data_IF_156472465720
#
_entry.id   IF_156472465720
#
_cell.length_a   1.000
_cell.length_b   1.000
_cell.length_c   1.000
_cell.angle_alpha   90.00
_cell.angle_beta   90.00
_cell.angle_gamma   90.00
#
_symmetry.space_group_name_H-M   'P 1'
#
loop_
_entity.id
_entity.type
_entity.pdbx_description
1 polymer ?
#
# COMPACT_ATOMS: atom_id res chain seq x y z
N UNK A 1 12.30 11.36 9.44
CA UNK A 1 11.75 11.29 8.06
C UNK A 1 10.47 10.83 8.49
N UNK A 2 9.32 11.24 7.85
CA UNK A 2 8.32 11.02 7.79
C UNK A 2 7.51 9.82 7.84
N UNK A 3 6.99 8.83 8.53
CA UNK A 3 6.51 7.71 8.24
C UNK A 3 5.13 7.77 6.75
N UNK A 4 5.28 7.12 5.91
CA UNK A 4 4.17 6.65 5.13
C UNK A 4 3.44 5.54 5.13
N UNK A 5 2.61 5.93 4.98
CA UNK A 5 1.60 4.70 5.23
C UNK A 5 1.83 3.53 4.15
N UNK A 6 2.30 2.22 4.62
CA UNK A 6 2.56 1.18 3.37
C UNK A 6 1.36 0.42 3.38
N UNK A 7 1.09 -0.39 2.21
CA UNK A 7 0.58 -1.23 2.20
C UNK A 7 0.94 -2.65 0.80
N UNK A 8 0.39 -3.66 1.02
CA UNK A 8 1.05 -4.77 0.26
C UNK A 8 -0.58 -5.07 -0.92
N UNK A 9 -0.77 -5.62 -2.04
CA UNK A 9 -1.73 -6.05 -2.71
C UNK A 9 -1.18 -7.48 -2.76
N UNK A 10 -2.31 -8.51 -2.65
CA UNK A 10 -2.75 -9.98 -2.68
C UNK A 10 -3.67 -10.20 -3.24
N UNK A 11 -3.68 -11.54 -4.38
CA UNK A 11 -4.26 -11.89 -4.89
C UNK A 11 -3.85 -13.61 -4.84
N UNK A 12 -4.41 -14.93 -4.98
CA UNK A 12 -4.23 -16.46 -4.46
C UNK A 12 -3.47 -16.57 -3.70
N UNK A 13 -3.35 -15.69 -2.49
CA UNK A 13 -2.25 -16.05 -1.61
C UNK A 13 -0.55 -15.40 -2.04
N UNK A 14 -0.36 -14.94 -3.14
CA UNK A 14 1.02 -13.98 -3.87
C UNK A 14 1.08 -12.45 -3.61
N UNK A 15 1.73 -12.17 -3.34
CA UNK A 15 1.53 -10.49 -3.63
C UNK A 15 2.23 -10.28 -4.73
N UNK A 16 1.52 -9.42 -5.28
CA UNK A 16 1.14 -8.71 -6.79
C UNK A 16 1.65 -6.92 -7.23
N UNK A 17 1.42 -6.34 -5.50
CA UNK A 17 2.17 -5.12 -6.06
C UNK A 17 2.43 -4.59 -4.08
N UNK A 18 2.85 -3.53 -4.16
CA UNK A 18 2.91 -2.66 -3.10
C UNK A 18 3.34 -1.52 -3.39
N UNK A 19 2.52 -0.19 -2.27
CA UNK A 19 2.75 1.01 -2.48
C UNK A 19 2.61 1.55 -1.26
N UNK A 20 2.22 2.51 -1.79
CA UNK A 20 2.10 3.98 -0.48
C UNK A 20 1.22 5.03 -0.53
N UNK A 21 0.39 5.63 0.81
CA UNK A 21 -0.61 5.89 0.20
C UNK A 21 0.10 7.31 0.05
N UNK A 22 -0.23 8.08 -1.23
CA UNK A 22 -0.23 9.51 -1.24
C UNK A 22 -1.02 10.46 -0.97
N UNK A 23 -2.57 10.21 -0.62
CA UNK A 23 -3.61 11.29 -0.90
C UNK A 23 -4.74 10.23 0.26
N UNK A 24 -5.58 10.58 0.75
CA UNK A 24 -6.83 10.07 1.28
C UNK A 24 -7.69 11.00 1.19
N UNK A 25 -8.91 10.62 0.07
CA UNK A 25 -10.25 11.46 -0.19
C UNK A 25 -11.47 10.94 1.06
N UNK A 26 -12.26 12.01 0.67
CA UNK A 26 -13.29 12.05 2.05
C UNK A 26 -14.60 11.50 1.30
#
# INVERSE_FOLDING_TARGET
MEEKLRFAIREGGRTVGAGIVVTIKE
#
